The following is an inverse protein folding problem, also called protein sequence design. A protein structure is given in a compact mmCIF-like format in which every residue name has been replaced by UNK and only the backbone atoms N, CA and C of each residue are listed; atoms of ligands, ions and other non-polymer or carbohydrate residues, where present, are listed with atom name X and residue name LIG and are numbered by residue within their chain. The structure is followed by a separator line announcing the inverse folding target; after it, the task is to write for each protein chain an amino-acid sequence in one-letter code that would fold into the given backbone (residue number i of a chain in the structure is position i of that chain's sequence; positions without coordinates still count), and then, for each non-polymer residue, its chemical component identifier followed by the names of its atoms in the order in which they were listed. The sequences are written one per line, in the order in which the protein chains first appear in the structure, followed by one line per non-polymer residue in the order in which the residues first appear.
data_IF_992949656348
#
_entry.id   IF_992949656348
#
_cell.length_a   1.000
_cell.length_b   1.000
_cell.length_c   1.000
_cell.angle_alpha   90.00
_cell.angle_beta   90.00
_cell.angle_gamma   90.00
#
_symmetry.space_group_name_H-M   'P 1'
#
loop_
_entity.id
_entity.type
_entity.pdbx_description
1 polymer ?
#
# COMPACT_ATOMS: atom_id res chain seq x y z
N UNK A 1 -39.10 83.20 38.43
CA UNK A 1 -38.77 82.23 39.97
C UNK A 1 -36.90 81.66 39.02
N UNK A 2 -36.02 82.14 40.46
CA UNK A 2 -34.78 81.61 40.05
C UNK A 2 -34.66 80.08 39.95
N UNK A 3 -33.47 79.97 40.14
CA UNK A 3 -32.21 79.15 40.59
C UNK A 3 -30.90 78.61 39.19
N UNK A 4 -29.69 78.96 39.72
CA UNK A 4 -28.49 78.91 40.86
C UNK A 4 -28.75 77.32 40.68
N UNK A 5 -26.82 76.85 40.97
CA UNK A 5 -25.93 77.33 40.80
C UNK A 5 -24.76 76.06 40.32
N UNK A 6 -23.78 75.89 39.98
CA UNK A 6 -22.80 74.72 40.09
C UNK A 6 -21.96 74.30 41.47
N UNK A 7 -22.15 73.27 41.45
CA UNK A 7 -21.32 72.22 41.88
C UNK A 7 -21.08 72.09 43.10
N UNK A 8 -20.83 70.48 44.31
CA UNK A 8 -19.83 70.57 44.07
C UNK A 8 -19.18 69.02 44.62
N UNK A 9 -18.24 68.12 43.64
CA UNK A 9 -17.01 67.60 43.87
C UNK A 9 -17.87 66.31 44.38
N UNK A 10 -17.22 65.03 44.13
CA UNK A 10 -17.02 63.97 44.41
C UNK A 10 -15.76 62.83 43.67
N UNK A 11 -14.91 62.94 44.43
CA UNK A 11 -13.16 62.32 44.24
C UNK A 11 -13.18 60.65 43.76
N UNK A 12 -12.77 60.02 42.50
CA UNK A 12 -12.81 59.27 42.05
C UNK A 12 -11.30 59.28 41.93
N UNK A 13 -10.84 58.43 43.57
CA UNK A 13 -9.60 57.66 43.16
C UNK A 13 -9.54 56.14 42.67
N UNK A 14 -8.50 56.64 41.74
CA UNK A 14 -8.23 55.63 40.92
C UNK A 14 -7.31 54.97 41.37
N UNK A 15 -7.51 53.76 42.01
CA UNK A 15 -6.13 52.78 41.95
C UNK A 15 -6.00 52.22 40.70
N UNK A 16 -4.49 52.85 40.65
CA UNK A 16 -3.40 52.11 39.93
C UNK A 16 -2.79 51.21 40.25
N UNK A 17 -2.48 49.78 40.15
CA UNK A 17 -2.03 48.98 41.00
C UNK A 17 -0.13 48.56 40.14
N UNK A 18 0.08 49.67 39.49
CA UNK A 18 1.30 50.06 38.57
C UNK A 18 2.26 51.28 38.81
N UNK A 19 1.77 52.12 40.25
CA UNK A 19 2.54 53.09 40.60
C UNK A 19 3.96 52.55 41.66
N UNK A 20 4.43 51.71 41.69
CA UNK A 20 5.96 51.20 42.08
C UNK A 20 6.33 50.22 41.05
N UNK A 21 6.73 50.47 40.38
CA UNK A 21 7.65 49.66 39.64
C UNK A 21 8.81 50.74 40.15
N UNK A 22 10.25 50.43 40.49
CA UNK A 22 11.60 51.26 40.34
C UNK A 22 11.56 51.54 39.07
N UNK A 23 12.11 52.84 39.20
CA UNK A 23 13.00 53.48 37.62
C UNK A 23 14.59 53.00 38.04
N UNK A 24 14.93 51.56 38.52
CA UNK A 24 16.21 51.48 38.54
C UNK A 24 16.82 50.16 37.70
N UNK A 25 16.46 49.83 36.75
CA UNK A 25 16.84 49.01 35.68
C UNK A 25 16.48 49.23 34.43
N UNK A 26 17.58 50.42 33.73
CA UNK A 26 17.59 51.29 32.54
C UNK A 26 18.68 51.11 31.94
N UNK A 27 19.33 49.26 32.20
CA UNK A 27 20.83 49.11 31.26
C UNK A 27 20.47 48.00 30.94
N UNK A 28 19.87 46.80 30.68
CA UNK A 28 19.69 45.69 30.00
C UNK A 28 18.57 45.72 28.47
N UNK A 29 19.45 46.17 27.61
CA UNK A 29 18.52 46.04 26.00
C UNK A 29 19.08 44.44 25.87
N UNK A 30 17.89 44.08 25.44
CA UNK A 30 18.01 43.21 23.93
C UNK A 30 19.30 42.10 24.04
N UNK A 31 19.41 41.25 24.63
CA UNK A 31 19.89 40.10 23.85
C UNK A 31 18.71 39.03 24.04
N UNK A 32 17.99 39.01 23.20
CA UNK A 32 17.40 37.72 23.39
C UNK A 32 18.76 36.71 22.05
N UNK A 33 19.09 36.10 22.54
CA UNK A 33 20.41 35.08 22.14
C UNK A 33 19.68 34.47 21.21
N UNK A 34 19.96 34.94 19.79
CA UNK A 34 19.57 33.85 18.79
C UNK A 34 20.65 32.61 18.95
N UNK A 35 21.14 31.88 19.40
CA UNK A 35 21.11 30.83 20.18
C UNK A 35 20.34 29.67 20.37
N UNK A 36 18.86 30.68 21.39
CA UNK A 36 18.48 29.44 21.56
C UNK A 36 17.45 28.97 20.00
N UNK A 37 17.67 29.67 19.14
CA UNK A 37 17.38 28.72 17.73
C UNK A 37 17.60 27.07 17.47
N UNK A 38 16.62 26.33 18.54
CA UNK A 38 16.50 24.76 18.75
C UNK A 38 17.60 24.33 17.52
N UNK A 39 19.10 24.03 17.69
CA UNK A 39 19.02 22.51 16.94
C UNK A 39 17.82 21.84 16.05
N UNK A 40 17.12 22.01 15.63
CA UNK A 40 16.29 21.03 14.48
C UNK A 40 17.21 20.25 13.76
N UNK A 41 17.87 19.16 14.61
CA UNK A 41 17.74 17.94 14.23
C UNK A 41 17.07 17.46 13.02
N UNK A 42 17.26 17.75 11.70
CA UNK A 42 16.48 17.21 10.64
C UNK A 42 16.77 15.68 10.78
N UNK A 43 15.73 14.95 12.03
CA UNK A 43 15.35 14.00 12.10
C UNK A 43 15.46 13.17 10.31
N UNK A 44 15.92 12.38 10.52
CA UNK A 44 15.67 11.94 8.94
C UNK A 44 14.19 11.23 8.90
N UNK A 45 13.32 11.49 7.49
CA UNK A 45 12.43 10.90 7.54
C UNK A 45 12.99 9.81 6.25
N UNK A 46 11.97 8.78 6.93
CA UNK A 46 11.91 7.33 6.71
C UNK A 46 10.72 7.09 5.31
N UNK A 47 10.81 6.58 4.00
CA UNK A 47 9.56 6.00 3.43
C UNK A 47 9.79 4.89 2.95
N UNK A 48 9.00 3.94 2.81
CA UNK A 48 8.72 2.19 1.76
C UNK A 48 7.88 2.58 1.71
N UNK A 49 8.21 2.05 0.24
CA UNK A 49 7.51 2.20 -1.38
C UNK A 49 7.40 0.55 -1.60
N UNK A 50 5.78 0.53 -1.79
CA UNK A 50 6.03 -1.07 -2.36
C UNK A 50 5.11 -1.07 -3.64
N UNK A 51 6.09 -1.23 -4.87
CA UNK A 51 5.04 -1.46 -5.86
C UNK A 51 3.99 -2.58 -5.94
N UNK A 52 2.84 -2.14 -7.36
CA UNK A 52 2.23 -3.10 -7.63
C UNK A 52 2.77 -4.53 -7.85
N UNK A 53 3.95 -4.63 -8.97
CA UNK A 53 4.04 -6.16 -9.53
C UNK A 53 4.94 -6.93 -8.02
N UNK A 54 4.85 -6.28 -7.06
CA UNK A 54 5.49 -7.17 -5.51
C UNK A 54 4.11 -7.54 -5.41
N UNK A 55 3.09 -6.54 -5.28
CA UNK A 55 1.81 -7.21 -4.74
C UNK A 55 1.02 -8.41 -5.34
N UNK A 56 1.06 -7.90 -6.70
CA UNK A 56 1.05 -9.07 -7.82
C UNK A 56 1.26 -10.26 -7.55
N UNK A 57 2.74 -10.28 -7.31
CA UNK A 57 3.24 -11.33 -7.46
C UNK A 57 3.55 -12.55 -5.75
N UNK A 58 3.30 -11.23 -4.94
CA UNK A 58 2.93 -12.13 -2.99
C UNK A 58 1.59 -12.45 -3.45
N UNK A 59 0.38 -12.22 -4.29
CA UNK A 59 -0.94 -12.77 -4.40
C UNK A 59 -0.90 -13.47 -4.96
N UNK A 60 -0.23 -13.92 -6.05
CA UNK A 60 -0.15 -14.97 -6.73
C UNK A 60 0.68 -16.36 -6.21
N UNK A 61 1.61 -15.94 -5.46
CA UNK A 61 2.45 -16.86 -4.95
C UNK A 61 1.38 -17.52 -3.62
N UNK A 62 0.56 -16.67 -3.16
CA UNK A 62 -0.45 -17.03 -2.16
C UNK A 62 -1.58 -17.92 -2.17
N UNK A 63 -1.93 -17.28 -3.55
CA UNK A 63 -2.96 -17.61 -3.98
C UNK A 63 -2.88 -19.22 -4.72
N UNK A 64 -1.84 -19.68 -5.22
CA UNK A 64 -1.07 -21.26 -5.41
C UNK A 64 -0.59 -21.86 -4.51
N UNK A 65 -0.98 -21.31 -3.53
CA UNK A 65 -1.00 -22.52 -2.43
C UNK A 65 -2.34 -23.11 -1.88
N UNK A 66 -3.48 -22.85 -2.64
CA UNK A 66 -4.63 -23.24 -1.75
C UNK A 66 -5.31 -24.26 -2.85
N UNK A 67 -5.41 -25.42 -2.11
CA UNK A 67 -6.10 -26.45 -2.29
C UNK A 67 -7.34 -26.12 -2.80
N UNK A 68 -6.87 -26.94 -4.47
CA UNK A 68 -8.26 -26.60 -5.45
C UNK A 68 -8.24 -25.63 -6.39
N UNK A 69 -6.88 -24.71 -6.58
CA UNK A 69 -6.64 -23.94 -7.54
C UNK A 69 -5.58 -24.59 -8.16
N UNK A 70 -5.80 -25.31 -9.03
CA UNK A 70 -4.50 -25.66 -10.59
C UNK A 70 -3.42 -24.39 -11.02
N UNK A 71 -4.22 -23.65 -11.48
CA UNK A 71 -3.19 -22.29 -11.82
C UNK A 71 -3.82 -21.29 -11.91
N UNK A 72 -3.53 -20.28 -12.18
CA UNK A 72 -3.46 -18.87 -12.75
C UNK A 72 -3.57 -18.59 -14.07
N UNK A 73 -3.99 -17.52 -14.69
CA UNK A 73 -4.55 -17.20 -15.94
C UNK A 73 -4.01 -16.00 -16.09
N UNK A 74 -2.67 -15.28 -16.46
CA UNK A 74 -2.22 -14.10 -17.05
C UNK A 74 -2.46 -13.46 -18.08
N UNK A 75 -2.45 -12.22 -18.20
CA UNK A 75 -2.59 -11.33 -19.45
C UNK A 75 -0.91 -11.67 -19.59
N UNK A 76 -0.84 -12.56 -20.67
CA UNK A 76 0.57 -12.42 -21.88
C UNK A 76 1.14 -11.13 -21.98
N UNK A 77 0.28 -9.61 -22.20
CA UNK A 77 0.42 -9.01 -22.86
C UNK A 77 1.82 -8.08 -22.39
N UNK A 78 2.64 -8.54 -21.41
CA UNK A 78 3.53 -8.10 -20.74
C UNK A 78 4.69 -8.60 -21.63
N UNK A 79 4.74 -9.61 -22.14
CA UNK A 79 5.40 -10.57 -22.89
C UNK A 79 6.45 -10.04 -24.24
N UNK A 80 5.43 -8.91 -25.27
CA UNK A 80 6.09 -8.70 -25.96
C UNK A 80 6.59 -7.30 -26.27
N UNK A 81 6.14 -6.46 -25.19
CA UNK A 81 6.86 -5.16 -25.55
C UNK A 81 8.11 -4.39 -25.01
N UNK A 82 8.74 -5.79 -24.52
CA UNK A 82 10.30 -6.00 -24.19
C UNK A 82 11.37 -7.28 -23.98
N UNK A 83 11.89 -7.11 -25.52
CA UNK A 83 13.10 -7.66 -25.48
C UNK A 83 13.96 -7.62 -24.95
N UNK A 84 13.90 -8.45 -23.86
CA UNK A 84 15.55 -8.94 -22.79
C UNK A 84 15.18 -9.61 -21.87
N UNK A 85 14.97 -10.83 -21.58
CA UNK A 85 15.40 -11.37 -20.66
C UNK A 85 14.86 -11.49 -19.15
N UNK A 86 13.34 -11.99 -19.06
CA UNK A 86 12.78 -12.00 -17.56
C UNK A 86 11.59 -12.69 -17.82
N UNK A 87 11.05 -13.89 -17.28
CA UNK A 87 10.16 -14.92 -17.24
C UNK A 87 9.58 -13.90 -15.64
N UNK A 88 8.81 -12.71 -16.00
CA UNK A 88 7.98 -12.42 -14.96
C UNK A 88 6.60 -13.54 -14.95
N UNK A 89 6.76 -13.55 -13.79
CA UNK A 89 5.73 -14.72 -13.15
C UNK A 89 4.39 -13.79 -12.14
N UNK A 90 3.74 -13.01 -13.01
CA UNK A 90 2.72 -12.36 -11.93
C UNK A 90 1.45 -12.73 -12.98
N UNK A 91 1.47 -13.93 -13.65
CA UNK A 91 0.45 -14.44 -14.31
C UNK A 91 -0.81 -14.50 -13.44
N UNK A 92 -1.74 -14.01 -13.65
CA UNK A 92 -3.22 -13.84 -13.49
C UNK A 92 -3.97 -12.90 -12.26
N UNK A 93 -2.80 -12.28 -11.90
CA UNK A 93 -3.15 -11.09 -10.66
C UNK A 93 -2.78 -9.92 -11.04
N UNK A 94 -4.01 -8.84 -10.90
CA UNK A 94 -3.53 -7.40 -11.28
C UNK A 94 -3.96 -6.60 -10.18
N UNK A 95 -2.94 -5.68 -9.68
CA UNK A 95 -3.20 -5.37 -8.39
C UNK A 95 -2.79 -3.87 -8.34
N UNK A 96 -4.35 -3.12 -7.92
CA UNK A 96 -3.77 -1.77 -7.83
C UNK A 96 -3.81 -0.99 -6.51
N UNK A 97 -2.76 -0.10 -6.38
CA UNK A 97 -2.56 0.60 -4.68
C UNK A 97 -3.11 1.66 -4.76
N UNK A 98 -4.25 1.90 -3.72
CA UNK A 98 -4.73 2.85 -3.54
C UNK A 98 -4.70 4.02 -2.46
N UNK A 99 -3.81 3.80 -1.79
CA UNK A 99 -3.20 4.73 -0.70
C UNK A 99 -1.98 4.56 0.17
N UNK A 100 -1.43 4.29 1.24
CA UNK A 100 -0.28 4.03 1.53
C UNK A 100 -0.76 2.45 2.62
N UNK A 101 -1.86 2.30 2.70
CA UNK A 101 -2.53 1.39 3.40
C UNK A 101 -3.27 0.18 2.37
N UNK A 102 -3.86 0.42 1.36
CA UNK A 102 -4.70 -0.31 0.77
C UNK A 102 -4.55 -1.08 -0.80
N UNK A 103 -4.54 -2.03 -1.03
CA UNK A 103 -4.85 -2.69 -2.00
C UNK A 103 -5.74 -3.41 -2.71
N UNK A 104 -6.24 -3.59 -4.26
CA UNK A 104 -7.29 -4.25 -4.78
C UNK A 104 -6.87 -4.92 -5.61
N UNK A 105 -7.26 -6.44 -5.37
CA UNK A 105 -6.66 -7.17 -7.02
C UNK A 105 -8.13 -7.79 -7.14
N UNK A 106 -7.04 -8.23 -8.68
CA UNK A 106 -8.02 -8.70 -10.00
C UNK A 106 -7.43 -10.06 -9.94
N UNK A 107 -8.19 -11.82 -9.53
CA UNK A 107 -7.43 -12.87 -9.74
C UNK A 107 -8.15 -13.81 -10.48
N UNK A 108 -7.07 -14.40 -11.69
CA UNK A 108 -7.98 -15.12 -12.62
C UNK A 108 -7.61 -16.15 -12.12
N UNK A 109 -8.42 -17.43 -11.84
CA UNK A 109 -8.32 -18.83 -11.38
C UNK A 109 -8.67 -20.02 -12.45
N UNK A 110 -8.08 -20.55 -12.29
CA UNK A 110 -8.33 -22.00 -12.66
C UNK A 110 -8.39 -23.05 -11.72
N UNK A 111 -9.71 -23.07 -11.47
CA UNK A 111 -10.11 -24.19 -10.14
C UNK A 111 -9.79 -25.98 -10.73
N UNK A 112 -9.49 -26.50 -9.92
CA UNK A 112 -9.75 -28.06 -9.89
C UNK A 112 -11.52 -28.87 -10.04
N UNK A 113 -11.27 -29.82 -11.03
CA UNK A 113 -12.69 -30.01 -10.82
C UNK A 113 -13.33 -30.96 -9.97
N UNK A 114 -14.15 -30.38 -9.34
CA UNK A 114 -14.66 -31.68 -7.69
C UNK A 114 -14.66 -30.61 -6.74
N UNK A 115 -14.01 -29.76 -6.75
CA UNK A 115 -13.58 -28.39 -5.67
C UNK A 115 -14.73 -27.44 -5.64
N UNK A 116 -14.85 -27.11 -4.54
CA UNK A 116 -16.26 -25.66 -4.19
C UNK A 116 -15.45 -24.48 -4.41
N UNK A 117 -16.20 -23.84 -5.68
CA UNK A 117 -15.65 -22.32 -5.70
C UNK A 117 -16.12 -21.52 -4.65
N UNK A 118 -16.67 -21.54 -4.21
CA UNK A 118 -17.13 -20.69 -2.91
C UNK A 118 -16.52 -20.57 -1.67
N UNK A 119 -15.92 -22.59 -1.10
CA UNK A 119 -14.82 -22.39 -0.33
C UNK A 119 -13.88 -22.06 -1.01
N UNK A 120 -13.24 -22.34 -2.13
CA UNK A 120 -11.50 -22.11 -2.49
C UNK A 120 -11.41 -20.53 -2.50
N UNK A 121 -13.13 -19.65 -2.63
CA UNK A 121 -13.04 -18.59 -2.44
C UNK A 121 -12.86 -17.39 -1.81
N UNK A 122 -13.06 -18.07 -0.35
CA UNK A 122 -12.82 -18.24 1.17
C UNK A 122 -11.83 -18.20 1.51
N UNK A 123 -10.94 -19.27 1.02
CA UNK A 123 -9.70 -19.42 1.30
C UNK A 123 -8.86 -18.58 0.87
N UNK A 124 -9.14 -17.93 -0.47
CA UNK A 124 -8.24 -16.74 -1.00
C UNK A 124 -8.52 -15.86 -0.55
N UNK A 125 -9.75 -15.29 -0.07
CA UNK A 125 -9.25 -13.86 1.05
C UNK A 125 -8.37 -13.85 2.18
N UNK A 126 -8.84 -14.80 2.69
CA UNK A 126 -7.72 -15.38 4.11
C UNK A 126 -6.38 -15.67 3.81
N UNK A 127 -6.09 -16.80 2.64
CA UNK A 127 -4.45 -16.77 2.80
C UNK A 127 -4.11 -15.55 1.92
N UNK A 128 -4.37 -14.79 0.52
CA UNK A 128 -3.73 -14.09 -0.03
C UNK A 128 -3.94 -12.77 1.09
N UNK A 129 -5.30 -12.18 1.98
CA UNK A 129 -5.08 -11.08 2.82
C UNK A 129 -4.09 -11.00 3.79
N UNK A 130 -3.94 -12.00 4.38
CA UNK A 130 -2.92 -12.46 5.30
C UNK A 130 -1.31 -12.47 4.94
N UNK A 131 -1.16 -13.05 4.00
CA UNK A 131 0.51 -13.02 3.28
C UNK A 131 0.40 -11.56 2.77
N UNK A 132 -0.74 -10.71 2.28
CA UNK A 132 -0.60 -9.83 1.71
C UNK A 132 0.08 -8.45 3.09
N UNK A 133 -0.69 -8.80 3.69
CA UNK A 133 -0.85 -7.80 5.21
C UNK A 133 0.40 -8.25 5.57
N UNK A 134 0.91 -9.15 5.89
CA UNK A 134 2.27 -9.55 7.18
C UNK A 134 3.34 -9.33 6.18
N UNK A 135 3.40 -9.24 4.92
CA UNK A 135 4.55 -9.41 4.18
C UNK A 135 4.53 -7.86 3.59
N UNK A 136 3.66 -7.08 3.38
CA UNK A 136 3.82 -5.47 2.99
C UNK A 136 2.82 -4.68 4.10
N UNK A 137 2.33 -4.79 5.04
CA UNK A 137 1.27 -3.56 5.43
C UNK A 137 -0.05 -3.49 5.10
N UNK A 138 0.13 -4.03 3.60
CA UNK A 138 -1.26 -3.52 2.82
C UNK A 138 -2.61 -4.33 3.15
N UNK A 139 -3.41 -3.57 3.43
CA UNK A 139 -4.84 -4.39 3.38
C UNK A 139 -5.63 -4.61 2.23
N UNK A 140 -6.60 -5.49 1.96
CA UNK A 140 -7.22 -5.80 0.62
C UNK A 140 -8.26 -5.17 0.94
N UNK A 141 -8.75 -4.13 -0.14
CA UNK A 141 -9.75 -3.48 0.27
C UNK A 141 -10.89 -3.69 -0.74
N UNK A 142 -10.58 -4.61 -1.62
CA UNK A 142 -11.57 -5.19 -2.88
C UNK A 142 -10.97 -6.12 -3.18
N UNK A 143 -11.20 -7.43 -3.56
CA UNK A 143 -10.85 -8.18 -4.15
C UNK A 143 -12.07 -9.02 -4.60
N UNK A 144 -11.17 -9.58 -6.26
CA UNK A 144 -12.11 -10.12 -7.14
C UNK A 144 -11.89 -10.94 -7.87
N UNK A 145 -12.61 -12.26 -7.77
CA UNK A 145 -11.60 -13.69 -8.24
C UNK A 145 -12.73 -14.10 -9.06
N UNK A 146 -12.11 -14.37 -10.47
CA UNK A 146 -12.61 -14.71 -11.69
C UNK A 146 -12.59 -16.06 -12.13
N UNK A 147 -13.38 -17.14 -11.74
CA UNK A 147 -12.98 -18.55 -12.48
C UNK A 147 -13.08 -18.86 -13.76
N UNK A 148 -12.01 -18.03 -14.31
CA UNK A 148 -11.56 -18.08 -15.78
C UNK A 148 -12.00 -19.91 -16.70
N UNK A 149 -11.81 -21.22 -16.15
CA UNK A 149 -11.57 -22.56 -16.14
C UNK A 149 -11.61 -23.51 -15.40
N UNK A 150 -12.17 -24.63 -14.80
CA UNK A 150 -12.18 -25.56 -14.79
C UNK A 150 -12.05 -26.69 -14.74
N UNK A 151 -10.61 -27.67 -14.66
CA UNK A 151 -9.82 -29.07 -15.42
C UNK A 151 -9.59 -29.96 -14.28
N UNK A 152 -9.50 -30.86 -14.79
CA UNK A 152 -8.65 -32.15 -14.13
C UNK A 152 -6.69 -31.77 -13.84
N UNK A 153 -6.38 -32.23 -12.86
CA UNK A 153 -4.59 -32.07 -12.78
C UNK A 153 -4.06 -32.53 -14.24
N UNK A 154 -4.82 -33.91 -14.82
CA UNK A 154 -4.28 -34.36 -15.80
C UNK A 154 -4.73 -34.14 -17.26
N UNK A 155 -5.91 -32.61 -17.22
CA UNK A 155 -5.93 -32.27 -18.28
C UNK A 155 -5.19 -31.15 -18.21
N UNK A 156 -4.92 -30.35 -17.50
CA UNK A 156 -4.04 -29.40 -17.10
C UNK A 156 -2.64 -29.72 -17.60
N UNK A 157 -2.10 -30.79 -16.73
CA UNK A 157 -0.38 -31.44 -17.39
C UNK A 157 -0.60 -31.66 -18.82
N UNK A 158 -1.55 -32.31 -19.39
CA UNK A 158 -1.81 -32.27 -20.70
C UNK A 158 -1.87 -31.20 -21.96
N UNK A 159 -2.38 -30.19 -21.42
CA UNK A 159 -2.64 -28.87 -21.96
C UNK A 159 -0.79 -27.47 -21.94
N UNK A 160 -0.07 -28.06 -21.01
CA UNK A 160 0.48 -27.31 -20.29
C UNK A 160 2.19 -28.29 -20.94
N UNK A 161 2.01 -29.42 -20.64
CA UNK A 161 3.19 -30.58 -21.18
C UNK A 161 3.39 -30.73 -22.53
N UNK A 162 2.70 -30.37 -23.77
CA UNK A 162 3.08 -30.32 -24.62
C UNK A 162 4.10 -29.41 -25.35
N UNK A 163 5.34 -28.59 -24.69
CA UNK A 163 6.24 -28.08 -25.37
C UNK A 163 7.25 -28.72 -25.13
N UNK A 164 7.86 -29.93 -25.30
CA UNK A 164 8.95 -30.46 -25.52
C UNK A 164 8.95 -32.37 -25.75
N UNK A 165 8.31 -32.48 -27.05
CA UNK A 165 8.52 -33.86 -27.49
C UNK A 165 8.84 -33.87 -29.03
N UNK A 166 10.22 -32.99 -29.26
CA UNK A 166 10.33 -33.54 -30.60
C UNK A 166 11.55 -34.82 -30.08
N UNK A 167 10.71 -36.18 -30.51
CA UNK A 167 11.81 -36.93 -30.58
C UNK A 167 11.19 -37.56 -32.03
N UNK A 168 11.71 -38.06 -33.41
CA UNK A 168 13.48 -38.50 -33.22
C UNK A 168 13.37 -39.02 -34.44
N UNK A 169 14.77 -39.04 -34.87
CA UNK A 169 15.19 -40.25 -36.35
C UNK A 169 15.39 -40.28 -37.77
N UNK A 170 15.87 -39.42 -38.34
CA UNK A 170 16.11 -41.37 -39.34
C UNK A 170 17.65 -40.54 -39.70
N UNK A 171 18.25 -42.11 -39.20
CA UNK A 171 19.50 -42.77 -38.97
C UNK A 171 19.68 -43.19 -40.84
N UNK A 172 20.66 -42.76 -41.55
CA UNK A 172 21.02 -43.79 -42.41
C UNK A 172 21.54 -42.79 -43.93
N UNK A 173 22.69 -42.91 -44.27
CA UNK A 173 23.50 -43.10 -45.58
C UNK A 173 25.01 -43.52 -44.70
N UNK A 174 25.05 -44.56 -45.12
CA UNK A 174 26.30 -45.15 -46.04
C UNK A 174 26.40 -45.11 -47.43
N UNK A 175 27.48 -44.06 -47.56
CA UNK A 175 28.11 -44.54 -48.83
C UNK A 175 29.38 -43.91 -48.87
#
# INVERSE_FOLDING_TARGET
MTQSTLNPTSTKSTYDPYSSVDEKNKDKSDSFDLRDLEDVSAEPVYKLVINENVVEKISSLAAQKIDGIIDMKGNVLSRIQEGLGGADKTKGVDADIVDDAGAKLDLDVILEYGKSAPQVFDEIKKVVGDDLKDMTGLEVIEMTVNVVDVMTPDEYAQKNGGSNSGDGQQDGSSN
#
